data_IF_494983822999
#
_entry.id   IF_494983822999
#
_cell.length_a   1.000
_cell.length_b   1.000
_cell.length_c   1.000
_cell.angle_alpha   90.00
_cell.angle_beta   90.00
_cell.angle_gamma   90.00
#
_symmetry.space_group_name_H-M   'P 1'
#
loop_
_entity.id
_entity.type
_entity.pdbx_description
1 polymer ?
#
# COMPACT_ATOMS: atom_id res chain seq x y z
N UNK A 1 -20.88 -4.33 -47.64
CA UNK A 1 -22.19 -4.40 -47.08
C UNK A 1 -21.99 -6.32 -46.42
N UNK A 2 -21.52 -6.28 -45.29
CA UNK A 2 -22.00 -7.11 -44.30
C UNK A 2 -23.29 -7.89 -43.90
N UNK A 3 -24.38 -8.65 -44.61
CA UNK A 3 -25.10 -9.23 -44.65
C UNK A 3 -26.03 -9.48 -43.42
N UNK A 4 -27.60 -8.77 -43.41
CA UNK A 4 -28.40 -8.22 -42.58
C UNK A 4 -28.35 -9.29 -41.13
N UNK A 5 -28.60 -10.85 -41.96
CA UNK A 5 -28.42 -11.54 -41.02
C UNK A 5 -27.09 -11.51 -39.72
N UNK A 6 -26.14 -11.49 -39.95
CA UNK A 6 -24.58 -11.41 -39.23
C UNK A 6 -24.72 -10.08 -38.08
N UNK A 7 -25.42 -9.01 -38.44
CA UNK A 7 -25.40 -7.72 -37.99
C UNK A 7 -26.44 -8.28 -36.95
N UNK A 8 -27.29 -9.13 -36.81
CA UNK A 8 -28.27 -9.70 -35.88
C UNK A 8 -27.62 -10.59 -35.02
N UNK A 9 -26.99 -11.36 -35.71
CA UNK A 9 -26.19 -12.60 -34.71
C UNK A 9 -25.38 -11.60 -33.55
N UNK A 10 -24.28 -10.78 -34.22
CA UNK A 10 -23.60 -9.78 -33.35
C UNK A 10 -24.04 -9.02 -32.40
N UNK A 11 -25.21 -8.52 -32.67
CA UNK A 11 -25.78 -7.72 -31.64
C UNK A 11 -26.63 -8.33 -30.47
N UNK A 12 -26.57 -9.98 -31.22
CA UNK A 12 -27.24 -10.86 -30.02
C UNK A 12 -25.94 -11.61 -28.83
N UNK A 13 -24.92 -11.63 -29.20
CA UNK A 13 -23.79 -12.32 -29.02
C UNK A 13 -22.93 -10.91 -28.25
N UNK A 14 -23.40 -9.95 -28.50
CA UNK A 14 -22.83 -8.77 -27.65
C UNK A 14 -23.75 -8.06 -26.37
N UNK A 15 -24.98 -8.76 -26.33
CA UNK A 15 -25.62 -8.18 -25.01
C UNK A 15 -25.18 -9.11 -23.24
N UNK A 16 -25.20 -10.18 -23.55
CA UNK A 16 -24.67 -10.86 -22.32
C UNK A 16 -23.55 -9.86 -21.73
N UNK A 17 -22.49 -9.99 -22.93
CA UNK A 17 -21.29 -9.13 -22.56
C UNK A 17 -21.49 -7.33 -21.80
N UNK A 18 -22.49 -7.30 -22.66
CA UNK A 18 -22.62 -5.99 -21.88
C UNK A 18 -23.19 -5.90 -20.55
N UNK A 19 -23.91 -7.02 -19.95
CA UNK A 19 -24.77 -6.96 -18.99
C UNK A 19 -23.39 -7.40 -17.87
N UNK A 20 -22.80 -8.08 -18.49
CA UNK A 20 -21.55 -8.80 -17.60
C UNK A 20 -20.54 -7.44 -16.99
N UNK A 21 -20.36 -6.82 -18.09
CA UNK A 21 -19.53 -5.53 -17.96
C UNK A 21 -20.14 -4.70 -17.06
N UNK A 22 -21.21 -4.53 -17.02
CA UNK A 22 -21.83 -3.82 -16.60
C UNK A 22 -22.03 -3.83 -14.89
N UNK A 23 -22.48 -5.17 -14.92
CA UNK A 23 -22.89 -5.87 -13.74
C UNK A 23 -21.34 -5.85 -13.02
N UNK A 24 -20.07 -5.96 -13.23
CA UNK A 24 -18.91 -6.29 -12.77
C UNK A 24 -18.15 -4.68 -12.78
N UNK A 25 -18.47 -4.00 -13.20
CA UNK A 25 -18.49 -2.27 -12.92
C UNK A 25 -19.06 -1.96 -11.69
N UNK A 26 -20.10 -2.25 -11.45
CA UNK A 26 -21.24 -1.92 -10.43
C UNK A 26 -20.36 -2.74 -9.28
N UNK A 27 -20.40 -3.72 -9.41
CA UNK A 27 -19.92 -4.52 -8.32
C UNK A 27 -18.51 -3.91 -7.44
N UNK A 28 -17.64 -3.43 -8.33
CA UNK A 28 -16.25 -3.02 -8.67
C UNK A 28 -16.35 -1.70 -8.10
N UNK A 29 -17.14 -0.96 -8.52
CA UNK A 29 -17.77 0.51 -7.76
C UNK A 29 -17.92 0.40 -6.30
N UNK A 30 -19.23 -0.51 -5.85
CA UNK A 30 -19.84 -0.84 -4.88
C UNK A 30 -18.41 -1.12 -3.61
N UNK A 31 -17.53 -2.34 -3.99
CA UNK A 31 -17.19 -2.67 -3.71
C UNK A 31 -15.87 -1.61 -3.00
N UNK A 32 -15.37 -0.81 -3.58
CA UNK A 32 -14.22 0.61 -4.03
C UNK A 32 -15.41 1.58 -2.64
N UNK A 33 -16.65 1.54 -3.08
CA UNK A 33 -17.30 2.71 -1.67
C UNK A 33 -17.12 1.97 -0.31
N UNK A 34 -17.20 0.96 -0.22
CA UNK A 34 -17.07 0.06 1.24
C UNK A 34 -15.96 0.20 1.80
N UNK A 35 -14.61 -0.30 0.43
CA UNK A 35 -13.22 -0.42 1.39
C UNK A 35 -13.05 1.17 1.79
N UNK A 36 -13.59 2.22 0.59
CA UNK A 36 -12.94 3.55 0.98
C UNK A 36 -13.46 4.08 2.19
N UNK A 37 -15.08 3.59 2.33
CA UNK A 37 -15.36 4.20 4.02
C UNK A 37 -14.71 3.41 4.91
N UNK A 38 -14.24 2.73 5.35
CA UNK A 38 -13.59 1.54 6.12
C UNK A 38 -12.13 2.64 6.25
N UNK A 39 -11.75 3.31 5.46
CA UNK A 39 -9.87 3.67 5.66
C UNK A 39 -10.04 4.58 6.80
N UNK A 40 -9.06 4.26 7.46
CA UNK A 40 -8.70 5.42 8.66
C UNK A 40 -7.95 6.96 8.11
N UNK A 41 -8.67 7.88 8.94
CA UNK A 41 -7.70 9.31 8.35
C UNK A 41 -6.24 9.07 8.45
N UNK A 42 -5.82 9.83 7.93
CA UNK A 42 -4.12 10.29 7.83
C UNK A 42 -4.06 10.70 9.71
N UNK A 43 -4.93 11.48 9.73
CA UNK A 43 -4.56 11.71 11.35
C UNK A 43 -4.71 10.59 12.38
N UNK A 44 -5.16 9.83 12.49
CA UNK A 44 -5.07 8.58 13.03
C UNK A 44 -3.80 7.27 12.84
N UNK A 45 -3.40 7.46 11.95
CA UNK A 45 -1.93 7.27 11.38
C UNK A 45 -1.16 7.77 12.06
N UNK A 46 -1.05 9.26 11.97
CA UNK A 46 -0.08 9.96 12.85
C UNK A 46 0.06 9.96 14.22
N UNK A 47 -1.17 9.59 14.90
CA UNK A 47 -1.10 9.62 16.61
C UNK A 47 -1.68 8.19 17.13
N UNK A 48 -0.73 6.98 16.21
CA UNK A 48 -0.57 5.79 16.44
C UNK A 48 0.60 5.38 17.03
N UNK A 49 0.69 5.61 18.91
CA UNK A 49 1.65 5.49 19.55
C UNK A 49 2.47 4.22 19.23
N UNK A 50 3.19 3.90 18.63
CA UNK A 50 4.51 3.06 19.07
C UNK A 50 4.55 2.73 20.51
N UNK A 51 4.86 1.33 20.79
CA UNK A 51 5.06 1.07 22.19
C UNK A 51 6.17 1.53 22.95
N UNK A 52 5.88 2.86 23.58
CA UNK A 52 7.32 2.82 23.83
C UNK A 52 7.80 1.98 25.30
N UNK A 53 8.69 1.66 25.78
CA UNK A 53 9.20 1.57 27.24
C UNK A 53 9.18 2.56 27.93
N UNK A 54 8.72 1.65 29.25
CA UNK A 54 8.28 2.53 30.75
C UNK A 54 9.89 2.90 31.06
N UNK A 55 9.96 3.84 31.33
CA UNK A 55 11.10 4.30 32.13
C UNK A 55 10.79 4.61 33.62
N UNK A 56 12.01 4.03 34.01
CA UNK A 56 11.42 4.18 35.98
C UNK A 56 12.96 5.00 36.08
N UNK A 57 12.50 6.56 36.83
CA UNK A 57 13.28 7.21 37.40
C UNK A 57 13.43 7.46 38.95
N UNK A 58 14.60 7.27 39.73
CA UNK A 58 14.87 8.09 40.68
C UNK A 58 14.19 9.39 41.00
N UNK A 59 13.93 9.99 42.29
CA UNK A 59 13.73 11.62 42.76
C UNK A 59 14.58 12.21 41.96
N UNK A 60 15.86 11.90 41.79
CA UNK A 60 17.02 13.07 41.31
C UNK A 60 16.87 12.45 40.18
N UNK A 61 16.43 11.86 39.16
CA UNK A 61 16.15 11.81 37.45
C UNK A 61 17.04 10.93 37.14
N UNK A 62 17.63 10.03 37.88
CA UNK A 62 18.96 8.77 37.87
C UNK A 62 17.63 7.71 37.14
N UNK A 63 18.28 7.01 35.93
CA UNK A 63 17.41 6.20 35.90
C UNK A 63 17.62 4.87 36.47
N UNK A 64 16.70 4.25 36.89
CA UNK A 64 16.49 2.75 37.31
C UNK A 64 16.12 1.38 36.77
N UNK A 65 15.68 1.85 35.72
CA UNK A 65 14.81 0.71 35.07
C UNK A 65 13.94 0.99 34.14
N UNK A 66 14.62 0.28 32.94
CA UNK A 66 13.47 0.11 31.77
C UNK A 66 12.68 -1.40 31.35
N UNK A 67 11.54 -0.76 31.53
CA UNK A 67 10.20 -2.08 31.14
C UNK A 67 10.06 -1.93 30.21
N UNK A 68 10.03 -3.44 28.97
CA UNK A 68 9.32 -3.32 27.59
C UNK A 68 10.39 -4.53 26.39
N UNK A 69 9.13 -4.79 25.83
CA UNK A 69 10.07 -5.75 25.01
C UNK A 69 10.94 -5.08 24.14
N UNK A 70 10.77 -3.89 23.24
CA UNK A 70 11.52 -3.55 22.65
C UNK A 70 11.97 -2.20 23.62
N UNK A 71 13.32 -1.94 23.11
CA UNK A 71 14.48 -0.80 23.99
C UNK A 71 14.05 0.12 22.81
N UNK A 72 12.93 0.95 22.28
CA UNK A 72 13.05 2.06 21.12
C UNK A 72 13.58 3.68 21.84
N UNK A 73 14.00 4.24 21.19
CA UNK A 73 14.12 5.43 21.22
C UNK A 73 13.14 5.76 20.39
N UNK A 74 12.58 6.72 20.60
CA UNK A 74 11.89 7.55 19.03
C UNK A 74 12.65 8.70 18.67
N UNK A 75 12.53 9.07 17.53
CA UNK A 75 13.65 10.29 16.89
C UNK A 75 12.25 10.92 16.24
N UNK A 76 12.17 12.21 15.73
CA UNK A 76 11.59 12.86 15.14
C UNK A 76 12.06 12.99 13.25
N UNK A 77 11.03 13.31 12.63
CA UNK A 77 11.40 13.33 11.16
C UNK A 77 12.52 14.16 11.02
N UNK A 78 12.63 15.31 11.45
CA UNK A 78 13.90 16.31 11.23
C UNK A 78 15.11 15.57 12.00
N UNK A 79 14.82 14.94 13.18
CA UNK A 79 16.49 14.38 13.53
C UNK A 79 16.79 13.49 13.17
N UNK A 80 16.04 13.00 11.86
CA UNK A 80 16.56 11.83 10.81
C UNK A 80 17.57 12.61 9.69
N UNK A 81 18.77 12.28 9.53
CA UNK A 81 19.83 12.81 8.47
C UNK A 81 19.23 12.03 7.32
N UNK A 82 19.86 13.44 6.11
CA UNK A 82 18.84 13.11 4.98
C UNK A 82 19.33 12.58 4.23
N UNK A 83 20.34 11.42 4.63
CA UNK A 83 21.08 10.51 3.76
C UNK A 83 20.70 9.48 4.20
N UNK A 84 20.23 8.96 5.77
CA UNK A 84 19.09 7.91 5.69
C UNK A 84 18.38 8.37 4.96
N UNK A 85 17.31 9.15 4.96
CA UNK A 85 15.93 9.37 4.32
C UNK A 85 16.12 8.69 2.68
N UNK A 86 16.96 9.30 2.13
CA UNK A 86 16.70 9.12 0.71
C UNK A 86 17.76 7.80 0.99
N UNK A 87 18.58 7.06 1.34
CA UNK A 87 18.70 5.81 1.65
C UNK A 87 18.11 4.39 1.66
N UNK A 88 16.81 4.75 2.38
CA UNK A 88 15.67 3.96 2.74
C UNK A 88 14.55 4.31 1.38
N UNK A 89 14.72 5.88 0.99
CA UNK A 89 13.80 5.96 -0.39
C UNK A 89 14.20 4.70 -1.70
N UNK A 90 15.72 4.89 -1.76
CA UNK A 90 16.29 4.15 -2.93
C UNK A 90 16.32 2.72 -2.50
N UNK A 91 16.36 2.71 -1.29
CA UNK A 91 15.97 0.68 -1.35
C UNK A 91 15.05 0.24 -1.55
N UNK A 92 13.75 0.86 -0.78
CA UNK A 92 12.52 0.17 -0.69
C UNK A 92 11.28 0.81 -1.93
N UNK A 93 11.68 1.98 -2.38
CA UNK A 93 11.00 2.66 -3.23
C UNK A 93 12.05 3.56 -4.03
N UNK A 94 12.65 3.54 -4.83
CA UNK A 94 13.38 4.81 -5.76
C UNK A 94 12.33 5.41 -6.43
N UNK A 95 10.94 5.45 -6.84
CA UNK A 95 10.23 6.44 -7.19
C UNK A 95 9.02 7.17 -6.24
N UNK A 96 9.06 6.98 -4.86
CA UNK A 96 8.11 6.96 -4.07
C UNK A 96 7.40 8.77 -4.10
N UNK A 97 8.36 9.60 -4.75
CA UNK A 97 7.78 10.68 -5.39
C UNK A 97 7.28 10.81 -6.44
N UNK A 98 7.44 10.26 -7.30
CA UNK A 98 6.50 9.78 -8.10
C UNK A 98 4.99 8.94 -8.67
N UNK A 99 4.68 8.81 -7.06
CA UNK A 99 3.33 7.89 -7.54
C UNK A 99 2.49 8.23 -6.19
N UNK A 100 1.40 8.21 -5.89
CA UNK A 100 0.27 8.67 -5.40
C UNK A 100 0.06 7.15 -3.95
N UNK A 101 1.35 6.52 -3.60
CA UNK A 101 1.09 5.03 -2.53
C UNK A 101 1.46 3.63 -3.52
N UNK A 102 0.99 3.70 -5.22
CA UNK A 102 0.78 2.51 -5.56
C UNK A 102 2.13 2.57 -7.11
N UNK A 103 2.94 2.30 -6.81
CA UNK A 103 3.57 2.03 -8.01
C UNK A 103 3.57 1.27 -9.41
N UNK A 104 2.15 1.52 -9.88
CA UNK A 104 1.34 0.55 -11.11
C UNK A 104 3.04 0.42 -11.94
N UNK A 105 3.82 1.31 -12.54
CA UNK A 105 5.31 1.18 -12.89
C UNK A 105 5.99 0.08 -12.48
N UNK A 106 6.28 0.36 -11.08
CA UNK A 106 7.24 -0.76 -10.43
C UNK A 106 6.11 -2.47 -10.46
N UNK A 107 4.91 -2.58 -10.15
CA UNK A 107 4.08 -3.82 -10.35
C UNK A 107 4.12 -4.31 -11.61
N UNK A 108 4.06 -3.76 -12.63
CA UNK A 108 4.40 -4.15 -14.42
C UNK A 108 5.68 -4.52 -14.28
N UNK A 109 6.64 -4.22 -14.35
CA UNK A 109 8.05 -4.54 -14.16
C UNK A 109 8.10 -6.02 -13.45
N UNK A 110 7.76 -5.72 -11.81
CA UNK A 110 8.12 -7.17 -11.36
C UNK A 110 6.90 -8.07 -11.98
N UNK A 111 5.94 -8.48 -12.51
CA UNK A 111 4.91 -8.71 -13.40
C UNK A 111 5.88 -9.22 -14.29
N UNK A 112 6.34 -8.56 -15.61
CA UNK A 112 7.08 -8.90 -16.54
C UNK A 112 8.40 -9.59 -16.36
N UNK A 113 9.41 -9.41 -15.34
CA UNK A 113 9.86 -10.18 -14.62
C UNK A 113 9.17 -11.79 -14.08
N UNK A 114 8.64 -11.86 -13.26
CA UNK A 114 8.06 -12.83 -12.76
C UNK A 114 7.70 -14.58 -13.97
N UNK A 115 6.67 -13.15 -14.88
CA UNK A 115 6.65 -14.29 -16.39
C UNK A 115 7.59 -14.76 -16.92
N UNK A 116 8.63 -13.99 -17.12
CA UNK A 116 9.83 -14.17 -17.68
C UNK A 116 11.23 -15.22 -17.11
N UNK A 117 10.63 -15.24 -15.92
CA UNK A 117 12.21 -16.13 -15.13
C UNK A 117 11.41 -16.69 -14.19
N UNK A 118 10.42 -16.46 -14.18
CA UNK A 118 9.37 -17.71 -12.82
C UNK A 118 9.76 -17.48 -11.42
N UNK A 119 10.80 -16.26 -11.66
CA UNK A 119 11.00 -16.01 -9.98
C UNK A 119 10.56 -14.58 -9.86
N UNK A 120 9.91 -14.17 -8.19
CA UNK A 120 9.79 -12.99 -7.73
C UNK A 120 11.24 -12.46 -7.45
N UNK A 121 11.80 -11.73 -8.15
CA UNK A 121 13.34 -11.18 -8.41
C UNK A 121 13.16 -9.91 -8.06
N UNK A 122 12.28 -9.25 -8.02
CA UNK A 122 11.99 -7.84 -7.60
C UNK A 122 10.72 -7.44 -7.13
N UNK A 123 10.76 -6.32 -5.92
CA UNK A 123 9.50 -6.46 -4.75
C UNK A 123 9.03 -5.19 -5.72
N UNK A 124 7.16 -5.32 -6.14
CA UNK A 124 6.45 -4.01 -6.41
C UNK A 124 6.21 -3.31 -5.05
N UNK A 125 6.61 -3.66 -3.99
CA UNK A 125 5.97 -2.99 -2.74
C UNK A 125 6.40 -1.83 -2.38
N UNK A 126 5.52 -0.73 -2.42
CA UNK A 126 5.39 0.99 -2.20
C UNK A 126 5.78 0.58 -0.17
N UNK A 127 6.44 2.00 -0.11
CA UNK A 127 7.11 2.79 1.70
C UNK A 127 5.17 2.75 1.99
N UNK A 128 4.57 3.16 1.09
CA UNK A 128 3.02 3.13 1.66
C UNK A 128 2.16 1.66 1.97
N UNK A 129 2.59 1.06 1.05
CA UNK A 129 1.94 -0.04 0.97
C UNK A 129 2.65 -0.85 1.95
N UNK A 130 3.70 -0.93 2.28
CA UNK A 130 4.48 -1.95 3.85
C UNK A 130 3.65 -0.86 4.97
N UNK A 131 3.45 0.45 5.26
CA UNK A 131 3.16 1.24 6.27
C UNK A 131 1.89 0.87 6.44
N UNK A 132 0.95 1.20 5.55
CA UNK A 132 -0.52 0.39 5.42
C UNK A 132 -0.25 -1.19 5.99
N UNK A 133 -0.01 -1.80 5.51
CA UNK A 133 0.17 -3.53 5.91
C UNK A 133 0.64 -3.83 7.38
N UNK A 134 1.62 -3.18 7.91
CA UNK A 134 2.33 -2.81 9.23
C UNK A 134 0.89 -2.44 10.29
N UNK A 135 0.35 -1.71 9.98
CA UNK A 135 -0.72 -0.68 10.75
C UNK A 135 -2.03 -1.39 10.81
N UNK A 136 -2.59 -2.02 9.62
CA UNK A 136 -4.06 -2.47 9.61
C UNK A 136 -4.57 -4.11 9.08
N UNK A 137 -2.73 -4.47 8.69
CA UNK A 137 -3.21 -5.64 7.92
C UNK A 137 -2.35 -7.06 9.25
N UNK A 138 -1.74 -6.42 10.28
CA UNK A 138 -1.16 -7.39 11.09
C UNK A 138 -1.78 -7.61 12.62
#
# INVERSE_FOLDING_TARGET
>A
MLPTSMSIFFKKALKPLYYITGFTSITLIATYIILSSSLPTVEEIQDMRMQIPMRVYTQDKKLIAVYGEKKRIPVTFEEIPEGLKNAFIAAEDNRFYSHNGVDYFGLLRAFKSFISTGKVSQGGSTITMQVARNFYLS
#
